data_IF_222186603792
#
_entry.id   IF_222186603792
#
_cell.length_a   1.000
_cell.length_b   1.000
_cell.length_c   1.000
_cell.angle_alpha   90.00
_cell.angle_beta   90.00
_cell.angle_gamma   90.00
#
_symmetry.space_group_name_H-M   'P 1'
#
loop_
_entity.id
_entity.type
_entity.pdbx_description
1 polymer ?
#
# COMPACT_ATOMS: atom_id res chain seq x y z
N UNK A 1 18.60 10.57 -8.62
CA UNK A 1 19.47 9.36 -8.75
C UNK A 1 20.39 9.11 -7.42
N UNK A 2 21.64 9.95 -6.86
CA UNK A 2 22.26 9.53 -6.08
C UNK A 2 22.02 9.37 -4.62
N UNK A 3 21.06 9.79 -4.02
CA UNK A 3 20.04 9.45 -2.75
C UNK A 3 19.57 8.15 -3.06
N UNK A 4 19.03 7.72 -4.36
CA UNK A 4 18.40 6.25 -4.43
C UNK A 4 19.61 5.58 -4.75
N UNK A 5 20.50 5.57 -4.87
CA UNK A 5 21.67 4.79 -4.84
C UNK A 5 22.23 4.14 -3.77
N UNK A 6 22.35 5.60 -2.92
CA UNK A 6 23.16 5.32 -1.39
C UNK A 6 21.88 4.04 -0.60
N UNK A 7 20.56 4.53 -1.00
CA UNK A 7 19.38 3.78 -0.26
C UNK A 7 19.30 2.39 -0.51
N UNK A 8 19.35 2.13 -1.79
CA UNK A 8 19.51 0.49 -2.17
C UNK A 8 20.96 0.36 -1.75
N UNK A 9 22.05 1.07 -1.93
CA UNK A 9 22.94 -0.43 -1.16
C UNK A 9 22.90 -0.19 0.39
N UNK A 10 21.97 0.66 1.22
CA UNK A 10 21.90 0.54 2.50
C UNK A 10 20.84 -0.74 2.53
N UNK A 11 20.11 -0.83 1.62
CA UNK A 11 19.05 -2.06 1.91
C UNK A 11 19.46 -3.20 1.77
N UNK A 12 20.38 -3.38 0.71
CA UNK A 12 21.27 -5.17 0.44
C UNK A 12 22.11 -5.23 1.68
N UNK A 13 22.79 -3.81 1.94
CA UNK A 13 23.68 -4.35 3.29
C UNK A 13 22.68 -4.85 4.35
N UNK A 14 21.63 -4.01 4.67
CA UNK A 14 20.55 -4.73 5.69
C UNK A 14 19.70 -5.98 5.22
N UNK A 15 20.40 -6.77 4.28
CA UNK A 15 19.82 -8.04 4.20
C UNK A 15 18.64 -7.86 3.67
N UNK A 16 18.31 -7.10 2.65
CA UNK A 16 16.96 -7.04 1.92
C UNK A 16 17.20 -7.86 0.55
N UNK A 17 16.00 -9.11 0.34
CA UNK A 17 16.51 -9.80 -0.68
C UNK A 17 15.69 -9.61 -1.79
N UNK A 18 14.44 -8.74 -2.00
CA UNK A 18 13.89 -8.67 -3.30
C UNK A 18 14.01 -6.94 -2.98
N UNK A 19 14.98 -6.79 -4.51
CA UNK A 19 14.66 -4.93 -4.64
C UNK A 19 14.03 -4.91 -5.77
N UNK A 20 12.79 -3.84 -5.52
CA UNK A 20 11.93 -3.36 -6.46
C UNK A 20 12.82 -2.06 -7.12
N UNK A 21 13.13 -1.98 -8.20
CA UNK A 21 13.09 -1.11 -9.43
C UNK A 21 12.70 0.10 -9.42
N UNK A 22 11.86 0.78 -8.86
CA UNK A 22 10.55 1.95 -9.50
C UNK A 22 11.97 2.89 -9.58
N UNK A 23 11.86 3.47 -10.97
CA UNK A 23 12.26 4.55 -11.15
C UNK A 23 11.51 5.02 -12.70
N UNK A 24 10.18 4.77 -12.47
CA UNK A 24 8.52 5.45 -13.68
C UNK A 24 8.83 6.73 -13.16
N UNK A 25 9.46 7.71 -11.85
CA UNK A 25 9.13 8.99 -11.30
C UNK A 25 9.81 9.86 -12.27
N UNK A 26 9.69 10.93 -12.83
CA UNK A 26 10.44 12.11 -13.02
C UNK A 26 11.08 12.62 -12.24
N UNK A 27 12.52 13.05 -12.79
CA UNK A 27 13.07 13.89 -11.55
C UNK A 27 13.25 15.45 -12.23
N UNK A 28 13.29 16.40 -11.55
CA UNK A 28 13.85 17.78 -11.72
C UNK A 28 14.55 17.91 -13.25
N UNK A 29 14.09 18.44 -13.96
CA UNK A 29 14.65 18.67 -15.77
C UNK A 29 14.06 17.48 -16.43
N UNK A 30 13.76 16.09 -15.95
CA UNK A 30 13.35 14.99 -16.89
C UNK A 30 12.08 15.98 -17.65
N UNK A 31 11.61 15.50 -18.49
CA UNK A 31 10.31 15.03 -19.11
C UNK A 31 8.85 14.58 -18.57
N UNK A 32 7.98 15.47 -18.76
CA UNK A 32 6.62 14.85 -17.97
C UNK A 32 6.28 13.16 -17.95
N UNK A 33 6.39 12.93 -18.84
CA UNK A 33 6.54 11.51 -19.06
C UNK A 33 8.35 10.85 -19.66
N UNK A 34 8.30 10.13 -18.96
CA UNK A 34 9.25 9.03 -19.38
C UNK A 34 9.34 8.05 -20.47
N UNK A 35 10.37 8.10 -21.51
CA UNK A 35 10.39 6.65 -22.04
C UNK A 35 10.92 5.52 -21.34
N UNK A 36 10.59 4.30 -21.91
CA UNK A 36 11.41 3.13 -21.01
C UNK A 36 12.30 2.89 -21.24
N UNK A 37 13.15 3.68 -21.85
CA UNK A 37 14.73 3.30 -22.13
C UNK A 37 15.03 4.58 -21.35
N UNK A 38 14.53 5.31 -20.50
CA UNK A 38 15.13 6.34 -19.43
C UNK A 38 15.25 5.36 -18.25
N UNK A 39 13.57 4.98 -17.94
CA UNK A 39 13.50 4.52 -17.12
C UNK A 39 14.76 3.07 -16.96
N UNK A 40 14.08 2.32 -18.12
CA UNK A 40 15.04 0.83 -17.99
C UNK A 40 16.84 1.20 -17.24
N UNK A 41 17.04 2.51 -18.05
CA UNK A 41 18.89 2.99 -18.50
C UNK A 41 18.62 3.30 -16.41
N UNK A 42 17.76 4.19 -15.72
CA UNK A 42 17.91 4.07 -14.47
C UNK A 42 17.95 3.21 -13.57
N UNK A 43 17.26 1.92 -13.98
CA UNK A 43 16.41 0.79 -13.19
C UNK A 43 18.05 -0.28 -13.13
N UNK A 44 18.41 -0.19 -14.15
CA UNK A 44 20.33 -0.68 -14.56
C UNK A 44 20.88 -0.42 -13.53
N UNK A 45 20.85 1.38 -13.40
CA UNK A 45 22.14 1.99 -12.79
C UNK A 45 22.05 1.55 -11.13
N UNK A 46 20.56 1.10 -10.60
CA UNK A 46 20.30 0.89 -9.27
C UNK A 46 20.37 -0.37 -9.29
N UNK A 47 20.44 -1.10 -10.02
CA UNK A 47 21.10 -2.87 -9.91
C UNK A 47 22.51 -2.98 -10.10
N UNK A 48 23.21 -1.97 -10.36
CA UNK A 48 25.10 -1.98 -10.90
C UNK A 48 25.33 -1.68 -9.39
N UNK A 49 24.81 -0.90 -8.12
CA UNK A 49 24.96 -0.69 -7.27
C UNK A 49 24.58 -1.76 -6.15
N UNK A 50 23.52 -2.19 -6.38
CA UNK A 50 22.88 -3.44 -5.73
C UNK A 50 23.63 -4.95 -6.10
N UNK A 51 24.35 -4.77 -7.02
CA UNK A 51 25.23 -5.94 -7.21
C UNK A 51 27.15 -5.89 -6.74
N UNK A 52 27.39 -4.37 -6.70
CA UNK A 52 28.69 -3.89 -6.49
C UNK A 52 28.50 -3.76 -4.80
N UNK A 53 27.25 -4.41 -4.08
CA UNK A 53 27.45 -4.25 -2.82
C UNK A 53 27.50 -5.16 -1.77
N UNK A 54 28.29 -5.50 -1.34
CA UNK A 54 28.69 -7.19 -0.23
C UNK A 54 27.27 -6.97 0.46
N UNK A 55 26.92 -8.29 0.32
CA UNK A 55 25.62 -8.23 1.44
C UNK A 55 24.69 -9.38 0.47
N UNK A 56 24.96 -10.08 -0.54
CA UNK A 56 23.97 -10.92 -1.57
C UNK A 56 23.80 -10.42 -2.68
N UNK A 57 22.91 -11.20 -3.55
CA UNK A 57 22.34 -11.51 -5.01
C UNK A 57 20.79 -11.08 -5.05
N UNK A 58 20.54 -10.00 -4.88
CA UNK A 58 18.88 -9.80 -4.91
C UNK A 58 18.29 -10.24 -5.73
N UNK A 59 17.06 -10.51 -5.93
CA UNK A 59 15.78 -10.45 -6.80
C UNK A 59 15.54 -8.98 -7.10
N UNK A 60 15.26 -8.98 -8.63
CA UNK A 60 14.44 -7.69 -8.59
C UNK A 60 13.47 -8.13 -9.53
N UNK A 61 12.72 -6.45 -9.33
CA UNK A 61 11.01 -6.45 -9.76
C UNK A 61 11.48 -4.99 -10.64
N UNK A 62 11.06 -5.38 -11.81
CA UNK A 62 11.11 -3.80 -12.79
C UNK A 62 10.02 -3.52 -13.65
N UNK A 63 9.85 -2.56 -13.44
CA UNK A 63 8.56 -2.34 -14.68
C UNK A 63 8.17 -0.65 -14.89
N UNK A 64 7.54 -0.06 -15.44
CA UNK A 64 7.39 0.89 -15.64
C UNK A 64 5.77 1.54 -15.30
N UNK A 65 4.41 0.48 -15.08
CA UNK A 65 3.31 1.28 -14.83
C UNK A 65 3.22 1.09 -13.07
N UNK A 66 3.78 1.86 -12.78
CA UNK A 66 3.91 2.24 -10.85
C UNK A 66 3.05 3.12 -10.99
N UNK A 67 1.89 3.06 -9.88
CA UNK A 67 0.86 4.33 -9.72
C UNK A 67 1.29 5.06 -8.66
N UNK A 68 0.78 6.64 -8.41
CA UNK A 68 0.93 7.70 -7.96
C UNK A 68 0.84 6.86 -6.66
N UNK A 69 1.65 7.00 -5.34
CA UNK A 69 1.36 5.80 -3.76
C UNK A 69 0.48 7.14 -3.50
N UNK A 70 -0.47 6.02 -2.84
CA UNK A 70 -1.50 6.33 -1.88
C UNK A 70 -3.13 6.51 -3.58
N UNK A 71 -3.03 5.64 -4.30
CA UNK A 71 -4.40 5.92 -5.09
C UNK A 71 -4.18 7.32 -5.90
N UNK A 72 -5.35 6.58 -7.45
CA UNK A 72 -5.07 7.61 -8.51
C UNK A 72 -6.11 8.67 -7.98
N UNK A 73 -5.61 10.04 -8.93
CA UNK A 73 -6.41 10.94 -8.88
C UNK A 73 -8.17 10.25 -9.29
N UNK A 74 -9.21 10.91 -8.64
CA UNK A 74 -10.55 11.07 -8.95
C UNK A 74 -10.93 10.73 -10.86
N UNK A 75 -11.97 10.16 -11.18
CA UNK A 75 -11.56 9.92 -12.66
C UNK A 75 -10.92 9.64 -13.19
N UNK A 76 -9.41 8.84 -12.57
CA UNK A 76 -8.30 8.44 -14.00
C UNK A 76 -8.74 7.31 -14.94
N UNK A 77 -8.73 7.40 -15.51
CA UNK A 77 -8.97 6.55 -16.74
C UNK A 77 -7.98 5.28 -16.42
N UNK A 78 -8.26 3.85 -15.86
CA UNK A 78 -8.01 2.86 -15.92
C UNK A 78 -7.83 1.86 -17.13
N UNK A 79 -6.85 1.35 -17.38
CA UNK A 79 -6.54 0.50 -18.42
C UNK A 79 -5.86 -0.91 -18.10
N UNK A 80 -6.06 -2.10 -18.31
CA UNK A 80 -5.21 -3.18 -18.15
C UNK A 80 -3.60 -2.82 -18.79
N UNK A 81 -2.76 -3.92 -18.28
CA UNK A 81 -1.59 -3.25 -19.31
C UNK A 81 -1.34 -4.09 -20.62
N UNK A 82 -1.17 -3.96 -21.87
CA UNK A 82 -1.20 -4.90 -22.83
C UNK A 82 -0.14 -5.53 -22.60
N UNK A 83 -0.06 -7.46 -23.39
CA UNK A 83 0.84 -7.84 -23.61
C UNK A 83 2.00 -7.43 -24.80
N UNK A 84 1.45 -6.24 -25.52
CA UNK A 84 2.10 -5.92 -26.02
C UNK A 84 3.77 -4.43 -24.97
N UNK A 85 2.71 -3.78 -24.35
CA UNK A 85 3.28 -3.11 -23.53
C UNK A 85 4.47 -3.43 -22.26
N UNK A 86 3.71 -4.70 -21.70
CA UNK A 86 4.90 -5.90 -21.29
C UNK A 86 6.07 -5.88 -21.45
N UNK A 87 5.93 -6.79 -23.04
CA UNK A 87 6.93 -7.24 -23.68
C UNK A 87 7.82 -5.47 -24.25
N UNK A 88 7.76 -4.75 -24.50
CA UNK A 88 8.15 -3.52 -24.97
C UNK A 88 8.95 -3.04 -23.36
N UNK A 89 8.26 -3.18 -22.46
CA UNK A 89 9.02 -2.41 -20.85
C UNK A 89 10.07 -3.82 -20.68
N UNK A 90 10.08 -5.15 -21.02
CA UNK A 90 10.91 -6.11 -20.15
C UNK A 90 12.11 -5.88 -21.67
N UNK A 91 12.11 -5.52 -22.53
CA UNK A 91 13.23 -5.93 -23.82
C UNK A 91 13.98 -4.46 -23.14
N UNK A 92 13.26 -3.29 -23.12
CA UNK A 92 14.15 -2.25 -22.58
C UNK A 92 14.60 -2.11 -21.92
N UNK A 93 13.87 -3.41 -19.83
CA UNK A 93 15.07 -3.62 -19.07
C UNK A 93 15.86 -4.23 -19.29
N UNK A 94 15.91 -5.09 -20.33
CA UNK A 94 17.10 -6.70 -20.62
C UNK A 94 18.14 -6.29 -21.30
N UNK A 95 17.80 -5.54 -22.24
CA UNK A 95 18.85 -4.43 -23.08
C UNK A 95 19.66 -3.01 -22.57
N UNK A 96 18.73 -2.78 -21.18
CA UNK A 96 20.00 -1.59 -20.46
C UNK A 96 20.32 -2.91 -19.51
N UNK A 97 20.02 -3.67 -18.89
CA UNK A 97 20.68 -4.94 -18.17
C UNK A 97 22.29 -4.95 -18.73
N UNK A 98 21.58 -5.58 -20.28
CA UNK A 98 22.92 -5.97 -21.21
C UNK A 98 23.74 -4.83 -21.24
N UNK A 99 23.54 -3.82 -21.88
CA UNK A 99 24.30 -2.49 -21.70
C UNK A 99 25.02 -2.05 -20.46
N UNK A 100 24.54 -2.07 -19.57
CA UNK A 100 25.26 -2.54 -17.95
C UNK A 100 26.34 -2.98 -17.06
N UNK A 101 26.67 -4.49 -18.31
CA UNK A 101 27.36 -5.92 -17.97
C UNK A 101 26.70 -6.34 -16.44
N UNK A 102 25.48 -5.94 -16.80
CA UNK A 102 24.44 -7.54 -15.85
C UNK A 102 24.04 -8.20 -16.28
N UNK A 103 24.47 -9.30 -17.40
CA UNK A 103 23.67 -10.00 -17.60
C UNK A 103 23.59 -11.47 -16.61
N UNK A 104 24.76 -11.58 -15.78
CA UNK A 104 24.23 -12.60 -14.93
C UNK A 104 23.64 -12.13 -13.56
N UNK A 105 22.84 -10.67 -14.10
CA UNK A 105 21.74 -10.64 -12.75
C UNK A 105 20.71 -10.63 -13.39
N UNK A 106 20.46 -10.51 -14.70
CA UNK A 106 19.08 -10.92 -15.16
C UNK A 106 18.37 -11.88 -15.30
N UNK A 107 18.87 -13.28 -14.80
CA UNK A 107 17.87 -14.23 -14.13
C UNK A 107 17.82 -14.14 -12.99
N UNK A 108 17.80 -13.33 -11.89
CA UNK A 108 17.48 -13.20 -10.77
C UNK A 108 16.28 -11.37 -10.93
N UNK A 109 15.92 -11.08 -12.46
CA UNK A 109 14.82 -10.36 -12.85
C UNK A 109 13.69 -11.11 -12.51
N UNK A 110 13.28 -11.41 -11.42
CA UNK A 110 11.86 -12.37 -11.56
C UNK A 110 10.71 -12.01 -11.56
N UNK A 111 9.97 -10.68 -11.53
CA UNK A 111 8.86 -10.09 -11.75
C UNK A 111 8.68 -8.78 -12.48
N UNK A 112 7.87 -8.57 -13.12
CA UNK A 112 7.15 -7.55 -13.86
C UNK A 112 6.25 -6.23 -13.23
N UNK A 113 6.10 -5.09 -13.21
CA UNK A 113 4.91 -4.33 -12.60
C UNK A 113 4.07 -4.28 -14.15
N UNK A 114 2.91 -4.32 -13.23
CA UNK A 114 1.76 -4.37 -14.73
C UNK A 114 1.07 -3.97 -13.96
N UNK A 115 -0.59 -3.44 -15.03
CA UNK A 115 -1.81 -3.11 -14.16
C UNK A 115 -2.68 -4.01 -14.62
N UNK A 116 -3.19 -4.76 -13.54
CA UNK A 116 -4.44 -5.42 -13.43
C UNK A 116 -5.58 -5.48 -13.93
N UNK A 117 -6.21 -4.22 -13.90
CA UNK A 117 -7.22 -2.77 -13.97
C UNK A 117 -8.15 -3.20 -12.73
N UNK A 118 -6.73 -3.10 -11.26
CA UNK A 118 -7.19 -2.51 -10.00
C UNK A 118 -6.51 -1.13 -9.58
N UNK A 119 -7.66 -0.59 -8.87
CA UNK A 119 -7.16 1.31 -8.53
C UNK A 119 -7.87 1.51 -7.41
N UNK A 120 -7.84 2.39 -6.86
CA UNK A 120 -8.58 3.25 -5.67
C UNK A 120 -8.29 4.34 -5.65
N UNK A 121 -9.10 4.93 -5.47
CA UNK A 121 -9.36 6.62 -5.31
C UNK A 121 -10.04 7.22 -3.85
N UNK A 122 -10.44 8.29 -3.61
CA UNK A 122 -10.47 8.77 -2.20
C UNK A 122 -11.71 8.05 -1.62
N UNK A 123 -12.76 7.99 -2.76
CA UNK A 123 -13.86 7.42 -2.39
C UNK A 123 -14.61 5.86 -3.22
N UNK A 124 -14.02 5.45 -4.25
CA UNK A 124 -13.89 4.35 -5.10
C UNK A 124 -12.66 3.45 -5.25
N UNK A 125 -12.85 1.93 -5.44
CA UNK A 125 -12.30 1.22 -5.53
C UNK A 125 -12.65 0.26 -7.15
N UNK A 126 -12.12 -0.15 -7.72
CA UNK A 126 -12.11 -0.45 -9.41
C UNK A 126 -11.60 -1.66 -9.08
N UNK A 127 -12.90 -2.90 -9.20
CA UNK A 127 -12.37 -4.26 -8.95
C UNK A 127 -11.88 -4.97 -9.56
N UNK A 128 -10.92 -6.18 -9.56
CA UNK A 128 -10.33 -6.94 -10.08
C UNK A 128 -11.56 -7.62 -11.36
N UNK A 129 -11.34 -7.82 -12.44
CA UNK A 129 -12.14 -8.22 -13.30
C UNK A 129 -11.67 -9.30 -14.13
N UNK A 130 -11.14 -10.49 -13.75
CA UNK A 130 -9.97 -12.00 -14.71
C UNK A 130 -10.34 -11.35 -15.57
N UNK A 131 -11.53 -11.33 -16.81
CA UNK A 131 -11.94 -11.68 -18.09
C UNK A 131 -11.32 -10.44 -18.81
N UNK A 132 -10.71 -9.00 -18.25
CA UNK A 132 -10.53 -8.32 -18.83
C UNK A 132 -8.79 -8.61 -18.50
N UNK A 133 -7.89 -8.59 -17.77
CA UNK A 133 -6.49 -8.85 -17.35
C UNK A 133 -6.52 -10.70 -18.46
N UNK A 134 -6.91 -11.32 -18.72
CA UNK A 134 -7.07 -12.33 -19.46
C UNK A 134 -5.57 -12.48 -20.71
N UNK A 135 -5.86 -11.73 -21.04
CA UNK A 135 -4.33 -11.78 -22.36
C UNK A 135 -3.06 -11.48 -21.69
N UNK A 136 -3.06 -10.72 -20.87
CA UNK A 136 -2.06 -10.27 -19.90
C UNK A 136 -1.65 -11.93 -19.20
N UNK A 137 -1.88 -12.12 -18.88
CA UNK A 137 -2.30 -13.47 -17.85
C UNK A 137 -1.83 -14.64 -19.06
N UNK A 138 -2.50 -14.58 -20.24
CA UNK A 138 -2.06 -15.68 -20.99
C UNK A 138 -0.54 -15.22 -21.90
N UNK A 139 -0.16 -13.99 -21.83
CA UNK A 139 1.24 -14.21 -22.67
C UNK A 139 1.73 -14.11 -21.47
N UNK A 140 1.91 -14.12 -20.17
CA UNK A 140 2.51 -14.46 -18.77
C UNK A 140 3.40 -15.93 -19.08
N UNK A 141 2.16 -16.93 -19.24
CA UNK A 141 2.74 -18.20 -19.68
C UNK A 141 2.74 -18.66 -20.44
N UNK A 142 2.64 -17.61 -21.65
CA UNK A 142 3.32 -17.98 -22.93
C UNK A 142 4.72 -17.24 -23.72
N UNK A 143 5.06 -16.30 -22.82
CA UNK A 143 6.57 -15.73 -23.45
C UNK A 143 7.44 -16.25 -23.21
N UNK A 144 7.68 -17.28 -21.85
CA UNK A 144 9.06 -17.92 -21.89
C UNK A 144 10.13 -17.46 -21.09
N UNK A 145 9.93 -16.51 -20.57
CA UNK A 145 10.10 -15.56 -19.64
C UNK A 145 10.16 -15.82 -17.92
N UNK A 146 9.40 -16.66 -17.62
CA UNK A 146 9.51 -17.30 -16.31
C UNK A 146 9.16 -16.26 -15.73
N UNK A 147 8.49 -14.93 -15.85
CA UNK A 147 8.69 -13.92 -14.46
C UNK A 147 7.11 -14.24 -13.96
N UNK A 148 6.78 -13.37 -12.73
CA UNK A 148 6.01 -13.54 -12.13
C UNK A 148 5.04 -11.92 -12.73
N UNK A 149 3.94 -11.05 -11.90
CA UNK A 149 3.05 -10.46 -12.07
C UNK A 149 3.36 -9.66 -10.40
N UNK A 150 3.89 -8.53 -10.51
CA UNK A 150 3.95 -7.55 -9.49
C UNK A 150 2.21 -6.32 -9.88
N UNK A 151 1.44 -6.78 -8.69
CA UNK A 151 0.59 -5.42 -8.97
C UNK A 151 0.33 -4.48 -7.95
N UNK A 152 0.16 -3.36 -8.36
CA UNK A 152 0.30 -2.19 -7.07
C UNK A 152 -1.39 -2.03 -6.82
N UNK A 153 -1.54 -0.82 -5.69
CA UNK A 153 -3.17 -0.33 -5.78
C UNK A 153 -4.07 -1.66 -5.51
N UNK A 154 -3.77 -2.67 -4.87
CA UNK A 154 -4.68 -3.84 -4.91
C UNK A 154 -5.32 -3.78 -3.59
N UNK A 155 -5.48 -2.99 -2.41
CA UNK A 155 -6.37 -2.66 -1.56
C UNK A 155 -7.63 -2.50 -1.95
N UNK A 156 -8.63 -2.63 -0.77
CA UNK A 156 -9.73 -2.78 -0.74
C UNK A 156 -10.18 -3.85 -1.67
N UNK A 157 -9.90 -4.86 -2.31
CA UNK A 157 -10.18 -5.87 -3.24
C UNK A 157 -11.35 -6.53 -2.60
N UNK A 158 -12.37 -7.33 -3.48
CA UNK A 158 -13.15 -8.21 -2.66
C UNK A 158 -11.79 -9.32 -2.32
N UNK A 159 -12.33 -10.45 -0.97
CA UNK A 159 -11.87 -11.36 -0.87
C UNK A 159 -11.34 -12.21 -2.26
N UNK A 160 -12.30 -12.97 -2.84
CA UNK A 160 -12.27 -13.21 -4.13
C UNK A 160 -11.69 -13.40 -4.89
N UNK A 161 -10.52 -11.71 -4.87
CA UNK A 161 -10.12 -11.25 -6.05
C UNK A 161 -8.85 -11.27 -6.01
N UNK A 162 -8.46 -11.21 -4.83
CA UNK A 162 -7.00 -11.98 -4.11
C UNK A 162 -6.61 -13.03 -4.82
N UNK A 163 -7.46 -14.05 -4.75
CA UNK A 163 -6.98 -15.26 -5.02
C UNK A 163 -7.24 -15.53 -6.67
N UNK A 164 -8.00 -14.60 -7.46
CA UNK A 164 -8.14 -14.85 -8.68
C UNK A 164 -6.88 -14.15 -9.58
N UNK A 165 -6.67 -12.66 -8.75
CA UNK A 165 -5.16 -12.09 -8.98
C UNK A 165 -3.59 -13.01 -9.26
N UNK A 166 -3.89 -13.48 -8.11
CA UNK A 166 -2.50 -14.66 -7.64
C UNK A 166 -2.40 -16.13 -8.72
N UNK A 167 -4.11 -16.47 -9.01
CA UNK A 167 -3.97 -17.28 -9.90
C UNK A 167 -3.96 -17.28 -11.43
N UNK A 168 -3.84 -15.91 -11.80
CA UNK A 168 -3.68 -15.58 -12.81
C UNK A 168 -2.23 -14.46 -13.47
N UNK A 169 -1.41 -15.03 -12.28
CA UNK A 169 0.11 -14.80 -12.28
C UNK A 169 0.17 -13.38 -11.53
N UNK A 170 -0.60 -12.99 -10.66
CA UNK A 170 0.07 -11.69 -9.96
C UNK A 170 0.43 -11.88 -8.53
N UNK A 171 1.29 -12.60 -8.61
CA UNK A 171 2.06 -13.04 -7.30
C UNK A 171 2.35 -12.57 -6.24
N UNK A 172 2.74 -11.04 -6.58
CA UNK A 172 3.31 -10.15 -5.40
C UNK A 172 1.58 -8.75 -5.74
N UNK A 173 1.41 -8.67 -4.64
CA UNK A 173 0.50 -7.70 -4.55
C UNK A 173 0.45 -6.72 -3.50
N UNK A 174 1.39 -5.55 -4.01
CA UNK A 174 1.03 -4.72 -3.00
C UNK A 174 0.06 -3.93 -2.63
N UNK A 175 -0.09 -4.10 -1.12
CA UNK A 175 -1.38 -3.48 -0.08
C UNK A 175 -0.40 -1.90 0.26
N UNK A 176 -0.91 -0.55 0.63
CA UNK A 176 -0.59 0.65 0.89
C UNK A 176 -1.73 0.64 2.20
N UNK A 177 -2.98 1.57 1.53
CA UNK A 177 -2.99 2.41 2.61
C UNK A 177 -4.32 1.55 3.46
N UNK A 178 -4.72 0.37 2.74
CA UNK A 178 -6.19 -0.01 3.40
C UNK A 178 -5.16 -0.92 4.72
N UNK A 179 -3.95 -0.79 5.28
CA UNK A 179 -3.74 -1.49 6.07
C UNK A 179 -3.21 -0.51 7.43
N UNK A 180 -3.19 0.76 6.95
CA UNK A 180 -3.79 2.56 8.04
C UNK A 180 -4.83 2.69 8.34
N UNK A 181 -5.43 2.35 6.90
CA UNK A 181 -7.40 3.08 6.85
C UNK A 181 -7.69 1.77 7.95
N UNK A 182 -7.41 0.46 7.77
CA UNK A 182 -7.57 -0.57 9.18
C UNK A 182 -7.38 -0.04 10.61
N UNK A 183 -6.53 0.18 10.71
CA UNK A 183 -5.30 0.74 12.06
C UNK A 183 -6.52 1.91 12.44
N UNK A 184 -6.66 2.91 11.74
CA UNK A 184 -7.86 4.42 11.54
C UNK A 184 -9.36 4.09 12.19
N UNK A 185 -9.65 2.90 11.45
CA UNK A 185 -10.90 2.30 11.47
C UNK A 185 -11.03 1.89 13.38
N UNK A 186 -9.93 1.37 13.49
CA UNK A 186 -10.16 0.90 14.72
C UNK A 186 -9.92 2.03 15.68
N UNK A 187 -8.86 2.83 15.65
CA UNK A 187 -8.85 3.69 16.84
C UNK A 187 -9.80 4.50 17.07
N UNK A 188 -10.64 5.32 15.68
CA UNK A 188 -11.53 5.87 15.64
C UNK A 188 -12.72 5.18 16.42
N UNK A 189 -13.04 3.93 16.08
CA UNK A 189 -14.15 3.35 16.91
C UNK A 189 -13.94 2.84 18.14
N UNK A 190 -12.54 2.99 18.85
CA UNK A 190 -12.25 3.23 20.18
C UNK A 190 -12.14 4.68 20.64
N UNK A 191 -11.77 5.54 20.12
CA UNK A 191 -12.55 6.80 20.45
C UNK A 191 -13.99 7.41 20.60
N UNK A 192 -14.81 6.66 19.86
CA UNK A 192 -16.16 6.73 19.79
C UNK A 192 -17.03 5.56 20.84
N UNK A 193 -16.15 4.75 21.13
CA UNK A 193 -16.44 3.83 22.34
C UNK A 193 -16.13 4.98 23.60
N UNK A 194 -14.59 4.92 23.64
CA UNK A 194 -14.02 6.32 24.60
C UNK A 194 -15.02 7.04 25.31
N UNK A 195 -16.08 8.00 24.46
CA UNK A 195 -16.40 9.08 24.53
C UNK A 195 -18.12 8.48 25.31
N UNK A 196 -18.47 7.09 24.86
CA UNK A 196 -19.92 6.09 26.26
C UNK A 196 -19.47 6.33 27.17
N UNK A 197 -18.11 5.72 27.62
CA UNK A 197 -18.02 5.16 28.63
C UNK A 197 -17.25 6.16 29.74
N UNK A 198 -15.98 6.94 29.40
CA UNK A 198 -15.32 7.85 29.86
C UNK A 198 -15.46 8.99 29.96
N UNK A 199 -15.67 9.87 31.67
CA UNK A 199 -16.50 11.87 31.38
C UNK A 199 -15.46 12.12 30.65
N UNK A 200 -16.17 13.29 30.33
CA UNK A 200 -15.85 14.00 29.33
C UNK A 200 -14.70 14.70 29.51
N UNK A 201 -14.04 14.84 30.72
CA UNK A 201 -13.05 15.81 31.48
C UNK A 201 -11.69 14.65 31.24
N UNK A 202 -12.04 13.56 31.34
CA UNK A 202 -10.71 12.15 31.22
C UNK A 202 -10.42 12.06 29.89
N UNK A 203 -11.31 12.23 29.01
CA UNK A 203 -11.74 11.97 27.29
C UNK A 203 -10.47 12.25 26.93
N UNK A 204 -9.08 11.14 25.77
CA UNK A 204 -8.22 11.40 25.14
C UNK A 204 -9.29 12.68 23.67
N UNK A 205 -9.95 13.05 23.71
CA UNK A 205 -10.08 14.23 22.53
C UNK A 205 -9.48 13.78 21.31
N UNK A 206 -9.20 12.63 21.14
CA UNK A 206 -8.31 12.23 19.87
C UNK A 206 -8.37 12.47 18.51
N UNK A 207 -10.37 12.11 18.39
CA UNK A 207 -11.11 13.27 17.30
C UNK A 207 -10.53 14.18 16.57
N UNK A 208 -10.64 14.99 17.77
CA UNK A 208 -10.88 16.64 17.41
C UNK A 208 -9.08 16.91 16.67
N UNK A 209 -8.06 16.26 18.12
CA UNK A 209 -6.80 16.35 17.63
C UNK A 209 -6.56 16.23 16.76
N UNK A 210 -6.63 15.53 16.10
CA UNK A 210 -6.52 14.83 14.63
C UNK A 210 -7.19 15.62 13.77
N UNK A 211 -8.11 16.61 13.89
CA UNK A 211 -8.98 17.11 13.02
C UNK A 211 -8.22 18.59 12.64
N UNK A 212 -7.83 19.43 13.92
CA UNK A 212 -7.13 20.16 14.43
C UNK A 212 -5.62 20.38 13.75
N UNK A 213 -5.19 18.98 13.59
CA UNK A 213 -3.66 18.97 13.50
C UNK A 213 -3.74 18.56 12.03
N UNK A 214 -4.24 18.00 11.37
CA UNK A 214 -4.67 18.03 10.11
C UNK A 214 -5.08 19.31 9.01
N UNK A 215 -5.62 20.42 9.87
CA UNK A 215 -6.06 21.50 9.28
C UNK A 215 -5.21 22.45 9.42
N UNK A 216 -4.73 22.61 10.67
CA UNK A 216 -3.20 23.17 10.76
C UNK A 216 -1.83 23.51 9.55
N UNK A 217 -1.98 21.71 9.19
CA UNK A 217 -0.77 21.23 8.36
C UNK A 217 -1.49 20.73 7.41
N UNK A 218 -2.07 21.54 6.58
CA UNK A 218 -3.10 20.65 5.00
C UNK A 218 -1.96 20.02 4.41
N UNK A 219 -0.58 19.76 4.41
CA UNK A 219 0.04 20.00 3.39
C UNK A 219 0.40 18.37 2.98
N UNK A 220 -0.44 17.41 3.50
CA UNK A 220 -0.03 16.37 2.83
C UNK A 220 -1.79 15.98 2.23
N UNK A 221 -2.77 16.90 2.55
CA UNK A 221 -3.93 16.37 2.25
C UNK A 221 -4.71 17.06 1.40
N UNK A 222 -4.19 18.70 1.16
CA UNK A 222 -5.23 19.87 0.19
C UNK A 222 -5.12 19.52 -0.80
N UNK A 223 -3.66 18.81 -1.41
CA UNK A 223 -3.79 18.61 -3.14
C UNK A 223 -4.66 17.54 -3.71
N UNK A 224 -5.33 16.28 -2.68
CA UNK A 224 -5.61 15.05 -3.01
C UNK A 224 -7.44 15.35 -2.62
N UNK A 225 -7.78 16.02 -1.42
CA UNK A 225 -8.98 16.33 -1.02
C UNK A 225 -9.86 17.33 -1.82
N UNK A 226 -10.39 16.97 -3.14
CA UNK A 226 -11.28 18.01 -3.63
C UNK A 226 -12.37 18.70 -2.92
N UNK A 227 -13.29 19.09 -3.18
CA UNK A 227 -14.49 19.51 -3.11
C UNK A 227 -14.70 20.69 -1.61
N UNK A 228 -15.74 20.52 -1.34
CA UNK A 228 -16.32 21.60 -0.27
C UNK A 228 -15.47 21.57 1.02
N UNK A 229 -15.58 22.99 2.17
CA UNK A 229 -15.13 21.89 3.11
C UNK A 229 -15.64 20.47 4.17
N UNK A 230 -16.91 20.55 4.25
CA UNK A 230 -17.44 19.72 4.49
C UNK A 230 -17.19 18.41 3.92
N UNK A 231 -16.96 18.34 2.34
CA UNK A 231 -16.60 17.26 1.85
C UNK A 231 -15.10 17.07 1.90
N UNK A 232 -14.26 17.77 2.27
CA UNK A 232 -13.01 17.65 3.02
C UNK A 232 -12.79 17.48 4.13
N UNK A 233 -13.62 17.44 5.48
CA UNK A 233 -13.69 16.79 6.52
C UNK A 233 -14.52 15.62 6.75
N UNK A 234 -15.42 15.35 5.22
CA UNK A 234 -15.45 13.42 5.43
C UNK A 234 -14.43 12.77 4.99
N UNK A 235 -13.80 13.15 3.96
CA UNK A 235 -12.08 12.84 3.26
C UNK A 235 -11.16 12.33 4.63
N UNK A 236 -11.36 13.69 5.58
CA UNK A 236 -9.97 13.65 6.16
C UNK A 236 -9.93 12.48 7.37
N UNK A 237 -11.54 11.40 7.03
CA UNK A 237 -11.50 10.33 8.67
C UNK A 237 -11.56 9.53 7.52
N UNK A 238 -11.78 9.48 6.52
CA UNK A 238 -13.11 8.33 5.60
C UNK A 238 -12.41 7.86 4.33
N UNK A 239 -11.26 8.38 4.03
CA UNK A 239 -10.67 8.49 2.23
C UNK A 239 -10.12 7.37 2.51
N UNK A 240 -10.13 6.52 1.56
CA UNK A 240 -9.77 5.34 0.82
C UNK A 240 -8.03 5.46 0.93
N UNK A 241 -7.26 6.52 0.42
CA UNK A 241 -5.88 7.38 0.18
C UNK A 241 -5.43 7.53 1.57
N UNK A 242 -6.48 7.54 2.72
CA UNK A 242 -5.79 7.12 4.14
C UNK A 242 -4.93 8.48 4.31
N UNK A 243 -5.07 9.76 4.20
CA UNK A 243 -4.00 10.72 4.24
C UNK A 243 -3.45 11.07 5.68
N UNK A 244 -4.34 10.61 6.57
CA UNK A 244 -3.99 10.38 8.07
C UNK A 244 -3.05 10.00 8.35
N UNK A 245 -2.56 8.52 7.82
CA UNK A 245 -1.53 8.06 7.86
C UNK A 245 -0.23 9.08 8.19
N UNK A 246 -0.06 10.23 7.70
CA UNK A 246 1.11 10.79 7.73
C UNK A 246 1.21 11.86 8.95
N UNK A 247 0.15 12.01 9.74
CA UNK A 247 -0.16 12.70 10.78
C UNK A 247 0.02 12.14 12.52
N UNK A 248 -0.03 10.42 11.78
CA UNK A 248 0.37 9.77 13.36
C UNK A 248 1.93 10.10 14.10
N UNK A 249 3.06 11.00 13.39
CA UNK A 249 3.91 11.13 14.23
C UNK A 249 4.04 12.27 14.73
N UNK A 250 2.81 13.20 14.66
CA UNK A 250 2.66 14.49 15.36
C UNK A 250 2.94 14.17 16.96
N UNK A 251 3.81 14.81 17.81
CA UNK A 251 3.34 14.80 19.16
C UNK A 251 2.15 14.38 20.02
N UNK A 252 1.22 15.77 19.61
CA UNK A 252 -0.44 15.84 20.15
C UNK A 252 -1.07 14.52 19.85
N UNK A 253 -0.93 14.01 18.71
CA UNK A 253 -2.13 12.82 17.89
C UNK A 253 -1.40 11.76 19.15
N UNK A 254 0.30 11.47 19.10
CA UNK A 254 0.96 10.49 20.18
C UNK A 254 0.15 10.48 21.16
N UNK A 255 0.28 11.58 21.79
CA UNK A 255 -0.43 12.11 23.41
C UNK A 255 -1.29 11.41 23.44
N UNK A 256 -2.46 11.96 22.45
CA UNK A 256 -3.84 11.68 22.52
C UNK A 256 -4.39 10.11 22.53
N UNK A 257 -3.49 9.24 21.39
CA UNK A 257 -3.42 8.04 21.38
C UNK A 257 -3.44 6.98 22.49
N UNK A 258 -2.51 7.66 22.92
CA UNK A 258 -1.56 7.03 24.31
C UNK A 258 -2.60 7.70 25.20
N UNK A 259 -2.98 8.63 25.53
CA UNK A 259 -4.35 8.44 26.42
C UNK A 259 -5.63 7.59 26.42
N UNK A 260 -6.01 7.68 25.25
CA UNK A 260 -7.34 6.60 24.72
C UNK A 260 -6.54 5.23 25.18
N UNK A 261 -5.58 4.51 24.36
CA UNK A 261 -5.20 3.35 24.80
C UNK A 261 -5.32 3.10 26.93
N UNK A 262 -4.45 4.16 27.69
CA UNK A 262 -4.59 3.97 29.14
C UNK A 262 -5.87 3.94 29.86
N UNK A 263 -7.29 4.66 28.82
CA UNK A 263 -8.52 4.85 29.86
C UNK A 263 -9.18 3.89 29.27
N UNK A 264 -9.03 3.06 27.87
CA UNK A 264 -9.85 1.64 27.78
C UNK A 264 -9.08 0.41 28.36
N UNK A 265 -7.54 0.45 28.81
CA UNK A 265 -6.73 -0.45 29.48
C UNK A 265 -7.46 -0.50 30.98
N UNK A 266 -7.41 0.83 31.19
CA UNK A 266 -8.33 0.80 32.68
C UNK A 266 -9.78 0.40 33.29
N UNK A 267 -10.84 0.90 31.87
CA UNK A 267 -12.19 0.79 31.44
C UNK A 267 -12.66 -0.19 30.36
N UNK A 268 -12.04 -1.01 30.26
CA UNK A 268 -12.53 -2.23 29.26
C UNK A 268 -13.86 -1.79 28.69
N UNK A 269 -13.85 -1.79 26.83
CA UNK A 269 -15.13 -1.93 26.34
C UNK A 269 -15.72 -2.42 26.37
N UNK A 270 -17.42 -2.20 26.47
CA UNK A 270 -18.43 -2.92 26.98
C UNK A 270 -18.75 -3.72 25.62
N UNK A 271 -19.21 -5.20 26.11
CA UNK A 271 -19.46 -5.55 24.87
C UNK A 271 -20.76 -5.26 23.93
N UNK A 272 -21.64 -4.52 24.44
CA UNK A 272 -22.99 -3.55 23.55
C UNK A 272 -21.99 -2.36 22.30
N UNK A 273 -20.85 -1.74 23.12
CA UNK A 273 -20.45 -0.95 22.56
C UNK A 273 -18.89 -1.45 21.30
N UNK A 274 -18.48 -2.43 21.90
CA UNK A 274 -17.91 -3.05 21.00
C UNK A 274 -18.55 -3.85 19.78
N UNK A 275 -19.75 -4.41 19.93
CA UNK A 275 -20.99 -4.96 19.10
C UNK A 275 -21.33 -3.93 18.11
N UNK A 276 -21.22 -2.69 18.51
CA UNK A 276 -21.09 -1.81 17.33
C UNK A 276 -20.58 -0.89 16.93
N UNK A 277 -19.23 -0.79 17.16
CA UNK A 277 -17.88 -0.26 16.40
C UNK A 277 -17.56 -1.07 16.01
N UNK A 278 -16.81 -2.26 16.56
CA UNK A 278 -15.81 -3.29 16.11
C UNK A 278 -16.69 -4.18 16.13
N UNK A 279 -18.05 -4.57 15.20
CA UNK A 279 -18.44 -5.57 15.37
C UNK A 279 -17.84 -7.37 14.84
N UNK A 280 -16.14 -7.36 13.84
CA UNK A 280 -15.89 -8.56 14.00
C UNK A 280 -15.15 -8.83 14.94
N UNK A 281 -14.41 -7.98 15.69
CA UNK A 281 -13.40 -8.40 16.77
C UNK A 281 -14.50 -8.45 17.87
N UNK A 282 -15.50 -7.74 18.43
CA UNK A 282 -16.90 -8.55 19.26
C UNK A 282 -17.02 -9.48 19.14
N UNK A 283 -17.09 -10.67 17.73
CA UNK A 283 -17.61 -11.73 17.98
C UNK A 283 -16.25 -12.91 18.62
N UNK A 284 -15.06 -11.89 18.06
CA UNK A 284 -13.50 -13.55 17.81
C UNK A 284 -13.63 -13.21 19.86
N UNK A 285 -14.04 -11.57 20.75
CA UNK A 285 -13.99 -11.44 21.69
C UNK A 285 -14.93 -12.50 22.69
N UNK A 286 -16.11 -12.73 21.77
CA UNK A 286 -17.21 -13.74 22.35
C UNK A 286 -16.71 -14.88 21.95
N UNK A 287 -16.01 -15.40 21.19
CA UNK A 287 -15.76 -16.48 20.98
C UNK A 287 -14.36 -16.79 21.86
N UNK A 288 -13.92 -16.02 22.64
CA UNK A 288 -12.35 -16.49 23.57
C UNK A 288 -11.25 -16.01 22.67
N UNK A 289 -11.27 -15.69 21.52
CA UNK A 289 -10.29 -15.43 20.66
C UNK A 289 -9.37 -14.67 20.48
N UNK A 290 -10.22 -13.05 21.01
CA UNK A 290 -9.21 -12.14 20.80
C UNK A 290 -9.77 -11.41 22.46
N UNK A 291 -8.93 -10.94 23.24
CA UNK A 291 -8.93 -10.15 24.50
C UNK A 291 -9.56 -8.65 24.46
N UNK A 292 -9.96 -7.93 25.21
CA UNK A 292 -10.54 -6.72 25.13
C UNK A 292 -9.44 -5.71 25.30
N UNK A 293 -8.28 -6.09 25.23
CA UNK A 293 -7.29 -4.70 24.98
C UNK A 293 -7.01 -3.89 24.17
N UNK A 294 -7.10 -2.86 24.19
CA UNK A 294 -7.24 -1.46 22.65
C UNK A 294 -6.05 -2.16 21.93
N UNK A 295 -5.06 -2.13 22.12
CA UNK A 295 -3.90 -2.60 21.01
C UNK A 295 -4.27 -3.90 20.28
N UNK A 296 -5.22 -5.16 21.13
CA UNK A 296 -5.00 -6.09 20.36
C UNK A 296 -6.20 -6.57 19.89
N UNK A 297 -7.16 -5.32 19.75
CA UNK A 297 -8.46 -5.10 18.87
C UNK A 297 -7.78 -4.48 17.68
N UNK A 298 -6.82 -3.18 17.43
CA UNK A 298 -6.50 -2.25 16.72
C UNK A 298 -5.82 -3.40 15.80
N UNK A 299 -4.99 -4.41 16.50
CA UNK A 299 -4.12 -5.46 15.83
C UNK A 299 -4.58 -6.08 14.66
N UNK A 300 -5.87 -6.75 15.60
CA UNK A 300 -6.90 -7.74 15.18
C UNK A 300 -7.73 -7.28 13.92
N UNK A 301 -8.10 -5.75 13.63
CA UNK A 301 -8.73 -5.23 12.83
C UNK A 301 -7.67 -4.69 11.18
N UNK A 302 -6.47 -4.59 12.13
CA UNK A 302 -5.26 -4.95 11.08
C UNK A 302 -4.80 -6.23 10.17
N UNK A 303 -5.42 -7.13 11.08
CA UNK A 303 -5.25 -8.48 10.38
C UNK A 303 -6.40 -8.75 9.30
N UNK A 304 -7.54 -8.31 9.61
CA UNK A 304 -8.57 -8.10 8.99
C UNK A 304 -8.37 -7.58 7.74
N UNK A 305 -7.70 -6.97 7.31
CA UNK A 305 -7.22 -6.27 5.87
C UNK A 305 -6.26 -7.12 5.25
N UNK A 306 -5.51 -8.12 5.84
CA UNK A 306 -4.21 -8.97 5.34
C UNK A 306 -4.55 -10.07 5.50
N UNK A 307 -5.99 -11.12 5.87
CA UNK A 307 -6.16 -11.94 6.15
C UNK A 307 -6.66 -12.13 4.64
N UNK A 308 -6.75 -11.69 3.63
CA UNK A 308 -7.43 -12.02 2.36
C UNK A 308 -6.46 -12.28 1.07
N UNK A 309 -5.40 -11.30 1.51
CA UNK A 309 -4.06 -11.38 1.40
C UNK A 309 -3.13 -13.03 1.49
N UNK A 310 -3.30 -13.23 2.49
CA UNK A 310 -2.67 -14.73 3.23
C UNK A 310 -3.64 -15.80 2.63
N UNK A 311 -4.47 -15.89 2.74
CA UNK A 311 -5.33 -16.71 1.87
C UNK A 311 -5.00 -16.80 0.65
N UNK A 312 -5.42 -15.87 -0.21
CA UNK A 312 -4.43 -15.91 -1.56
C UNK A 312 -3.12 -16.34 -1.76
N UNK A 313 -1.85 -16.68 -1.11
CA UNK A 313 -0.85 -16.91 -1.05
C UNK A 313 -1.14 -18.06 -0.57
N UNK A 314 -1.70 -18.90 -0.01
CA UNK A 314 -1.91 -20.51 0.26
C UNK A 314 -2.68 -21.51 -0.51
N UNK A 315 -3.67 -20.34 -1.66
CA UNK A 315 -4.56 -21.13 -3.00
C UNK A 315 -3.05 -21.57 -3.94
#
# INVERSE_FOLDING_TARGET
>A
MAQAEKMVAQYVRAGFVKIHLDTSMPCAGDPDILSDDIIAGRAARLAQIAEATHGGSPFYIVGTEVPVPGGAPQGHDLSVTTPEAAARTLTAHKKAFAAAGLGDAWPRVVGLVVQPGVEFDNVSVTDYRPAEAASLARWRETSGEGLIFEAHSTDFQRDDAYAALVRDGFAILKVGPGVTFAMREAICALAEIEKEIITPAAQSGLLDVIRAVMRENPGYWRDYYAGTPAEQDLLLFNSYSDRIRYYWPDPRIQAATARLIENLTAAPAPDISLSRYLPAQYRRVRDGKLGRDPKALILDRIRDALRPYAAACKA
#
